data_IF_255665636842
#
_entry.id   IF_255665636842
#
_cell.length_a   1.000
_cell.length_b   1.000
_cell.length_c   1.000
_cell.angle_alpha   90.00
_cell.angle_beta   90.00
_cell.angle_gamma   90.00
#
_symmetry.space_group_name_H-M   'P 1'
#
loop_
_entity.id
_entity.type
_entity.pdbx_description
1 polymer ?
#
# COMPACT_ATOMS: atom_id res chain seq x y z
N UNK A 1 9.72 17.80 -25.97
CA UNK A 1 8.53 17.79 -25.02
C UNK A 1 8.52 16.75 -23.57
N UNK A 2 7.67 17.72 -22.54
CA UNK A 2 8.32 17.30 -21.58
C UNK A 2 6.74 15.56 -21.20
N UNK A 3 7.66 14.81 -20.67
CA UNK A 3 7.08 13.67 -20.08
C UNK A 3 5.55 13.92 -19.36
N UNK A 4 4.38 13.16 -19.58
CA UNK A 4 3.59 14.27 -18.63
C UNK A 4 4.15 13.19 -17.23
N UNK A 5 3.12 14.10 -16.01
CA UNK A 5 3.20 13.55 -14.77
C UNK A 5 2.42 12.47 -14.52
N UNK A 6 3.27 11.90 -13.60
CA UNK A 6 2.84 10.07 -13.39
C UNK A 6 1.82 10.98 -12.06
N UNK A 7 1.32 9.54 -11.79
CA UNK A 7 0.11 9.04 -10.69
C UNK A 7 1.21 9.88 -9.29
N UNK A 8 2.46 8.63 -9.70
CA UNK A 8 3.19 8.85 -7.97
C UNK A 8 3.64 10.37 -7.97
N UNK A 9 4.32 10.85 -9.28
CA UNK A 9 4.22 12.64 -8.96
C UNK A 9 3.38 13.62 -8.25
N UNK A 10 2.20 13.33 -8.54
CA UNK A 10 1.26 14.04 -8.81
C UNK A 10 0.89 13.91 -6.97
N UNK A 11 1.01 12.99 -6.46
CA UNK A 11 0.24 12.51 -5.55
C UNK A 11 1.87 12.78 -4.02
N UNK A 12 3.13 12.52 -4.44
CA UNK A 12 3.74 13.04 -3.83
C UNK A 12 3.47 14.72 -3.76
N UNK A 13 3.82 15.17 -4.59
CA UNK A 13 3.42 16.97 -4.64
C UNK A 13 2.33 17.43 -3.83
N UNK A 14 0.83 17.09 -4.13
CA UNK A 14 0.05 17.03 -3.95
C UNK A 14 0.12 17.03 -1.84
N UNK A 15 0.93 15.75 -1.38
CA UNK A 15 1.37 15.48 -0.21
C UNK A 15 2.19 16.49 0.29
N UNK A 16 3.33 16.82 -0.36
CA UNK A 16 4.60 18.10 -0.11
C UNK A 16 4.21 19.35 0.54
N UNK A 17 3.20 19.83 -0.79
CA UNK A 17 2.42 20.91 -0.78
C UNK A 17 1.70 21.40 0.76
N UNK A 18 0.58 20.17 1.15
CA UNK A 18 -0.08 20.77 2.56
C UNK A 18 1.13 20.50 3.73
N UNK A 19 1.12 21.78 3.90
CA UNK A 19 2.13 22.12 5.26
C UNK A 19 1.67 21.79 6.32
N UNK A 20 -0.01 21.44 6.62
CA UNK A 20 -0.40 21.07 7.84
C UNK A 20 -0.57 19.20 8.12
N UNK A 21 0.43 18.65 7.04
CA UNK A 21 0.51 17.44 7.41
C UNK A 21 2.47 17.05 7.32
N UNK A 22 2.54 16.30 8.17
CA UNK A 22 3.75 15.74 8.20
C UNK A 22 3.40 14.53 7.18
N UNK A 23 4.61 14.31 6.64
CA UNK A 23 4.81 13.15 5.44
C UNK A 23 5.99 12.81 5.09
N UNK A 24 5.95 11.50 5.02
CA UNK A 24 7.44 10.56 4.46
C UNK A 24 6.60 9.40 3.85
N UNK A 25 7.84 9.01 2.98
CA UNK A 25 7.94 8.08 1.62
C UNK A 25 8.68 6.74 2.12
N UNK A 26 8.15 5.98 1.97
CA UNK A 26 9.09 4.58 2.24
C UNK A 26 9.22 3.68 1.03
N UNK A 27 9.95 3.54 0.38
CA UNK A 27 10.07 2.60 -0.91
C UNK A 27 10.05 1.15 -0.05
N UNK A 28 8.90 0.30 -0.26
CA UNK A 28 9.21 -1.13 -0.32
C UNK A 28 9.34 -1.93 -1.50
N UNK A 29 10.54 -2.01 -1.84
CA UNK A 29 10.84 -3.10 -3.30
C UNK A 29 10.07 -4.98 -2.34
N UNK A 30 9.10 -5.26 -3.41
CA UNK A 30 8.96 -6.44 -3.18
C UNK A 30 9.55 -7.18 -4.05
N UNK A 31 10.62 -7.70 -4.22
CA UNK A 31 11.09 -8.80 -4.87
C UNK A 31 9.86 -9.90 -4.68
N UNK A 32 9.77 -10.46 -6.13
CA UNK A 32 8.81 -11.82 -6.28
C UNK A 32 9.20 -12.95 -5.17
N UNK A 33 8.76 -13.10 -4.89
CA UNK A 33 8.59 -14.75 -4.41
C UNK A 33 8.02 -15.29 -5.23
N UNK A 34 8.92 -16.95 -5.48
CA UNK A 34 8.71 -17.27 -6.59
C UNK A 34 7.33 -17.50 -7.88
N UNK A 35 6.34 -17.43 -7.40
CA UNK A 35 5.00 -17.54 -7.97
C UNK A 35 4.29 -15.48 -8.14
N UNK A 36 4.85 -14.75 -7.67
CA UNK A 36 4.09 -13.53 -7.49
C UNK A 36 4.81 -12.42 -8.90
N UNK A 37 3.97 -11.69 -9.60
CA UNK A 37 4.73 -10.55 -10.27
C UNK A 37 5.33 -9.77 -9.81
N UNK A 38 6.67 -8.66 -10.38
CA UNK A 38 7.33 -7.84 -10.25
C UNK A 38 5.89 -6.79 -9.90
N UNK A 39 6.06 -6.08 -8.47
CA UNK A 39 5.32 -4.98 -7.99
C UNK A 39 5.75 -4.12 -7.56
N UNK A 40 5.83 -2.75 -7.87
CA UNK A 40 6.48 -1.78 -6.66
C UNK A 40 5.40 -1.12 -5.44
N UNK A 41 5.68 -1.53 -4.59
CA UNK A 41 5.21 -0.77 -3.58
C UNK A 41 5.46 0.75 -2.63
N UNK A 42 5.03 1.71 -2.63
CA UNK A 42 5.54 2.87 -1.85
C UNK A 42 4.37 3.07 -1.15
N UNK A 43 4.95 3.46 0.35
CA UNK A 43 4.28 3.85 1.13
C UNK A 43 4.39 5.54 1.70
N UNK A 44 3.07 5.92 1.31
CA UNK A 44 3.05 7.27 2.02
C UNK A 44 2.27 7.39 3.34
N UNK A 45 3.04 8.02 4.41
CA UNK A 45 2.79 8.36 5.69
C UNK A 45 2.85 9.13 6.02
N UNK A 46 1.86 9.87 6.71
CA UNK A 46 0.71 11.24 6.50
C UNK A 46 0.51 10.96 8.01
N UNK A 47 0.27 12.39 8.75
CA UNK A 47 -0.17 12.17 9.92
C UNK A 47 -0.39 14.21 10.04
N UNK A 48 -1.27 14.46 10.98
CA UNK A 48 -1.77 16.19 10.95
C UNK A 48 -0.58 16.46 11.99
N UNK A 49 -0.24 17.71 11.34
CA UNK A 49 1.49 17.93 12.27
C UNK A 49 1.11 18.77 13.86
N UNK A 50 -0.41 18.88 14.25
CA UNK A 50 -0.94 19.68 15.61
C UNK A 50 -2.26 19.36 15.41
N UNK A 51 -3.04 18.95 16.31
CA UNK A 51 -4.41 18.95 17.12
C UNK A 51 -4.51 17.72 17.51
N UNK A 52 -5.88 17.48 18.26
CA UNK A 52 -6.11 16.16 18.21
C UNK A 52 -7.59 16.21 17.33
N UNK A 53 -7.34 14.74 16.82
CA UNK A 53 -8.86 14.64 15.96
C UNK A 53 -9.42 13.58 16.26
N UNK A 54 -11.00 13.79 16.11
CA UNK A 54 -12.08 12.61 15.67
C UNK A 54 -11.72 11.25 15.07
N UNK A 55 -12.40 10.38 15.02
CA UNK A 55 -12.19 9.46 13.65
C UNK A 55 -13.10 9.88 12.52
N UNK A 56 -14.34 10.45 12.77
CA UNK A 56 -14.69 11.69 11.44
C UNK A 56 -14.04 12.41 10.84
N UNK A 57 -12.78 13.45 11.67
CA UNK A 57 -12.02 14.27 11.19
C UNK A 57 -10.94 14.07 10.32
N UNK A 58 -10.32 12.44 10.96
CA UNK A 58 -9.31 12.17 10.29
C UNK A 58 -9.85 11.52 8.78
N UNK A 59 -11.34 11.01 9.16
CA UNK A 59 -11.72 10.30 7.90
C UNK A 59 -12.10 11.38 6.55
N UNK A 60 -12.66 12.52 7.35
CA UNK A 60 -12.32 13.81 6.49
C UNK A 60 -10.83 14.13 5.95
N UNK A 61 -10.33 14.11 6.49
CA UNK A 61 -8.73 14.89 6.05
C UNK A 61 -8.48 14.20 5.07
N UNK A 62 -8.72 12.41 5.22
CA UNK A 62 -7.80 11.46 4.45
C UNK A 62 -8.51 11.79 2.76
N UNK A 63 -9.75 11.97 2.88
CA UNK A 63 -10.24 12.22 1.76
C UNK A 63 -9.71 13.81 0.82
N UNK A 64 -9.53 14.50 1.56
CA UNK A 64 -8.88 15.73 1.09
C UNK A 64 -7.62 15.77 0.79
N UNK A 65 -6.53 14.49 1.12
CA UNK A 65 -5.44 14.64 1.01
C UNK A 65 -4.39 15.21 -0.24
N UNK A 66 -5.48 14.23 -1.13
CA UNK A 66 -4.46 14.07 -2.84
C UNK A 66 -5.51 14.96 -3.62
N UNK A 67 -6.64 16.27 -3.82
CA UNK A 67 -7.17 16.64 -4.25
C UNK A 67 -7.17 16.38 -5.67
N UNK A 68 -8.50 16.44 -6.66
CA UNK A 68 -8.07 16.00 -8.28
C UNK A 68 -8.07 14.81 -8.43
N UNK A 69 -7.49 13.38 -7.54
CA UNK A 69 -7.21 12.14 -7.86
C UNK A 69 -8.25 11.20 -6.93
N UNK A 70 -8.76 10.22 -7.80
CA UNK A 70 -9.89 8.94 -7.45
C UNK A 70 -8.68 8.07 -6.75
N UNK A 71 -8.82 7.32 -5.87
CA UNK A 71 -7.94 6.74 -5.02
C UNK A 71 -8.97 5.16 -5.83
N UNK A 72 -7.63 3.90 -6.31
CA UNK A 72 -8.33 2.72 -6.52
C UNK A 72 -9.16 2.26 -6.00
N UNK A 73 -8.79 1.82 -4.29
CA UNK A 73 -9.42 1.68 -3.14
C UNK A 73 -8.87 2.44 -1.74
N UNK A 74 -10.66 2.83 -1.21
CA UNK A 74 -9.69 3.18 0.25
C UNK A 74 -10.81 2.61 1.20
N UNK A 75 -9.82 2.13 2.46
CA UNK A 75 -10.59 1.63 3.35
C UNK A 75 -10.47 3.15 4.88
N UNK A 76 -11.62 3.33 5.27
CA UNK A 76 -11.48 3.70 5.84
C UNK A 76 -11.13 4.13 7.32
N UNK A 77 -11.21 4.77 8.74
CA UNK A 77 -10.83 4.27 9.93
C UNK A 77 -12.38 3.43 10.36
N UNK A 78 -11.89 2.80 11.33
CA UNK A 78 -12.92 2.28 12.29
C UNK A 78 -12.14 1.08 12.94
N UNK A 79 -13.28 0.90 14.53
CA UNK A 79 -12.83 0.38 15.49
C UNK A 79 -13.07 -1.00 15.41
N UNK A 80 -11.94 -2.28 15.75
CA UNK A 80 -12.70 -3.38 16.26
C UNK A 80 -12.15 -3.77 17.22
N UNK A 81 -12.58 -4.39 18.15
CA UNK A 81 -11.63 -5.10 19.51
C UNK A 81 -11.39 -4.79 20.31
N UNK A 82 -11.44 -3.05 20.39
CA UNK A 82 -10.78 -2.31 21.17
C UNK A 82 -9.41 -1.87 19.95
N UNK A 83 -9.17 -1.86 19.29
CA UNK A 83 -8.17 -1.33 18.30
C UNK A 83 -8.64 -0.73 17.13
N UNK A 84 -7.69 0.59 16.94
CA UNK A 84 -8.08 1.59 15.83
C UNK A 84 -7.39 1.23 14.64
N UNK A 85 -7.91 0.97 13.53
CA UNK A 85 -7.23 0.85 12.29
C UNK A 85 -7.77 1.67 11.31
N UNK A 86 -6.15 2.34 11.08
CA UNK A 86 -5.75 3.02 10.22
C UNK A 86 -6.68 3.23 8.67
N UNK A 87 -6.84 4.92 8.59
CA UNK A 87 -7.42 4.41 7.18
C UNK A 87 -6.25 4.96 6.35
N UNK A 88 -6.47 4.62 5.01
CA UNK A 88 -5.48 4.53 3.99
C UNK A 88 -6.19 4.50 2.41
N UNK A 89 -5.45 5.26 1.86
CA UNK A 89 -5.65 5.39 0.11
C UNK A 89 -5.11 4.46 -0.91
N UNK A 90 -5.59 3.59 -1.01
CA UNK A 90 -4.42 3.00 -2.38
C UNK A 90 -4.76 3.56 -3.66
N UNK A 91 -3.67 3.75 -4.38
CA UNK A 91 -3.67 3.99 -5.98
C UNK A 91 -2.94 3.21 -6.82
N UNK A 92 -3.49 2.92 -7.69
CA UNK A 92 -2.37 2.02 -8.69
C UNK A 92 -2.12 2.75 -9.79
N UNK A 93 -0.82 2.72 -10.74
CA UNK A 93 -0.15 3.21 -11.87
C UNK A 93 0.50 1.96 -12.42
N UNK A 94 0.04 1.68 -13.76
CA UNK A 94 0.83 1.06 -14.38
C UNK A 94 2.11 1.42 -15.10
N UNK A 95 3.18 0.98 -14.60
CA UNK A 95 4.72 1.13 -15.07
C UNK A 95 5.43 0.59 -15.89
N UNK A 96 4.86 -0.92 -16.16
CA UNK A 96 5.73 -1.67 -17.31
C UNK A 96 4.77 -2.81 -17.60
N UNK A 97 5.57 -3.66 -18.53
CA UNK A 97 5.11 -5.37 -18.80
C UNK A 97 6.16 -6.33 -17.97
N UNK A 98 5.99 -6.99 -17.62
CA UNK A 98 6.83 -8.53 -17.00
C UNK A 98 6.53 -9.37 -17.80
N UNK A 99 7.35 -9.76 -19.03
CA UNK A 99 7.30 -11.29 -19.29
C UNK A 99 8.41 -12.21 -18.69
N UNK A 100 7.91 -13.21 -18.67
CA UNK A 100 8.44 -14.70 -17.92
C UNK A 100 8.07 -15.95 -19.05
N UNK A 101 9.38 -16.31 -18.91
CA UNK A 101 9.09 -17.99 -20.11
C UNK A 101 9.65 -18.51 -18.87
N UNK A 102 8.85 -19.72 -18.77
CA UNK A 102 8.87 -20.59 -17.76
C UNK A 102 9.40 -22.02 -18.06
N UNK A 103 10.07 -22.98 -18.46
CA UNK A 103 10.10 -23.71 -19.07
C UNK A 103 10.19 -25.07 -17.93
N UNK A 104 9.40 -26.09 -17.73
CA UNK A 104 9.13 -27.26 -17.37
C UNK A 104 10.05 -28.27 -18.22
N UNK A 105 11.11 -29.08 -17.39
CA UNK A 105 11.07 -30.60 -18.06
C UNK A 105 11.11 -31.31 -16.96
N UNK A 106 10.03 -32.73 -17.68
CA UNK A 106 10.09 -33.77 -17.02
C UNK A 106 11.15 -34.78 -17.91
N UNK A 107 12.20 -35.56 -16.82
CA UNK A 107 13.02 -36.65 -17.22
C UNK A 107 12.26 -37.98 -17.04
N UNK A 108 11.12 -38.41 -15.92
CA UNK A 108 10.20 -39.29 -16.68
C UNK A 108 9.18 -39.49 -17.58
N UNK A 109 9.45 -40.13 -18.78
CA UNK A 109 8.80 -40.14 -19.94
C UNK A 109 7.33 -41.82 -19.46
N UNK A 110 7.35 -42.00 -18.70
CA UNK A 110 6.04 -42.75 -18.91
C UNK A 110 4.72 -41.89 -18.26
N UNK A 111 5.09 -40.68 -17.34
CA UNK A 111 4.04 -40.16 -16.97
C UNK A 111 4.02 -38.53 -17.23
N UNK A 112 4.15 -38.28 -18.86
CA UNK A 112 3.97 -37.38 -19.20
C UNK A 112 3.19 -36.46 -20.04
N UNK A 113 2.08 -35.35 -19.20
CA UNK A 113 1.17 -34.91 -19.41
C UNK A 113 1.21 -34.58 -21.45
N UNK A 114 0.27 -34.72 -21.82
CA UNK A 114 -0.38 -34.22 -23.33
C UNK A 114 -0.07 -32.96 -23.50
N UNK A 115 0.22 -31.84 -22.56
CA UNK A 115 0.97 -30.72 -22.99
C UNK A 115 2.17 -30.31 -23.33
N UNK A 116 2.87 -31.45 -22.84
CA UNK A 116 4.44 -31.58 -22.60
C UNK A 116 4.98 -32.24 -24.44
N UNK A 117 5.89 -31.56 -24.92
CA UNK A 117 6.43 -31.26 -26.45
C UNK A 117 8.10 -31.80 -26.01
N UNK A 118 8.04 -33.01 -26.23
CA UNK A 118 9.68 -33.63 -26.41
C UNK A 118 9.94 -33.76 -24.73
N UNK A 119 9.52 -33.95 -23.63
CA UNK A 119 9.73 -33.72 -21.83
C UNK A 119 9.46 -32.42 -21.65
N UNK A 120 9.33 -31.48 -22.41
CA UNK A 120 9.43 -29.96 -22.07
C UNK A 120 7.72 -29.23 -22.19
N UNK A 121 7.65 -28.35 -21.02
CA UNK A 121 6.80 -27.65 -21.12
C UNK A 121 7.01 -26.23 -20.83
N UNK A 122 6.86 -25.21 -21.91
CA UNK A 122 7.02 -23.94 -22.05
C UNK A 122 5.91 -23.01 -21.36
N UNK A 123 6.12 -22.58 -20.65
CA UNK A 123 4.81 -21.65 -19.92
C UNK A 123 5.17 -20.01 -20.40
N UNK A 124 4.71 -19.25 -21.29
CA UNK A 124 4.92 -17.91 -21.49
C UNK A 124 3.67 -16.84 -21.02
N UNK A 125 4.14 -16.28 -19.54
CA UNK A 125 3.12 -15.07 -19.52
C UNK A 125 3.13 -13.41 -19.60
N UNK A 126 2.64 -13.16 -19.89
CA UNK A 126 2.96 -11.49 -19.81
C UNK A 126 2.21 -10.65 -18.58
N UNK A 127 2.79 -10.43 -17.50
CA UNK A 127 1.86 -9.63 -16.34
C UNK A 127 2.30 -8.06 -16.60
N UNK A 128 0.94 -6.99 -16.07
CA UNK A 128 1.52 -5.87 -15.69
C UNK A 128 2.26 -5.32 -14.84
N UNK A 129 3.14 -4.83 -14.82
CA UNK A 129 4.04 -4.43 -13.74
C UNK A 129 3.20 -2.83 -13.31
N UNK A 130 2.80 -3.09 -11.74
CA UNK A 130 1.94 -1.19 -11.31
C UNK A 130 2.97 -1.00 -10.05
N UNK A 131 2.48 -0.37 -9.85
CA UNK A 131 3.20 0.83 -8.67
C UNK A 131 1.74 1.15 -8.09
N UNK A 132 1.90 0.34 -6.72
CA UNK A 132 0.82 0.66 -5.78
C UNK A 132 1.59 1.57 -4.78
N UNK A 133 0.80 2.51 -4.79
CA UNK A 133 1.17 4.11 -3.82
C UNK A 133 -0.06 3.89 -2.66
N UNK A 134 0.33 3.47 -1.73
CA UNK A 134 -0.55 3.14 -0.42
C UNK A 134 -0.02 4.63 0.23
N UNK A 135 -1.12 5.44 0.66
CA UNK A 135 -1.48 6.68 1.33
C UNK A 135 -1.76 6.54 3.02
N UNK A 136 -1.22 6.51 4.22
CA UNK A 136 -1.64 5.95 5.24
C UNK A 136 -1.56 7.09 6.02
N UNK A 137 -3.19 7.20 6.45
CA UNK A 137 -3.37 8.22 7.77
C UNK A 137 -3.20 8.18 8.76
N UNK A 138 -1.91 8.51 10.21
CA UNK A 138 -2.30 8.12 11.18
C UNK A 138 -2.69 9.47 11.82
N UNK A 139 -2.84 9.14 13.40
CA UNK A 139 -3.39 10.19 14.08
C UNK A 139 -2.61 11.44 14.89
N UNK A 140 -1.40 11.12 14.60
CA UNK A 140 -0.76 12.03 14.77
C UNK A 140 1.25 11.51 14.68
N UNK A 141 1.93 12.28 14.43
CA UNK A 141 3.41 12.49 13.89
C UNK A 141 3.83 11.03 15.10
N UNK A 142 4.03 10.95 15.85
CA UNK A 142 4.49 9.88 17.08
C UNK A 142 4.22 8.47 16.19
N UNK A 143 3.04 8.14 16.28
CA UNK A 143 2.46 6.89 15.50
C UNK A 143 2.77 6.56 14.27
N UNK A 144 2.86 8.19 13.32
CA UNK A 144 3.63 7.66 12.02
C UNK A 144 4.63 7.44 11.87
N UNK A 145 5.59 8.05 12.79
CA UNK A 145 7.49 7.96 12.54
C UNK A 145 7.51 6.60 13.32
N UNK A 146 6.19 5.69 14.15
CA UNK A 146 6.70 4.67 15.19
C UNK A 146 6.83 3.57 13.88
N UNK A 147 5.31 3.73 13.06
CA UNK A 147 4.88 3.22 12.06
C UNK A 147 6.33 2.73 11.05
N UNK A 148 6.99 3.94 10.44
CA UNK A 148 8.14 3.90 9.53
C UNK A 148 9.39 3.16 10.13
N UNK A 149 9.65 3.31 11.20
CA UNK A 149 11.15 2.49 12.00
C UNK A 149 10.19 1.15 12.34
N UNK A 150 9.11 0.25 11.86
CA UNK A 150 8.78 -1.21 11.63
C UNK A 150 7.75 -1.46 13.27
N UNK A 151 7.17 -0.24 13.67
CA UNK A 151 6.51 -0.36 14.67
C UNK A 151 4.95 -0.75 14.22
N UNK A 152 4.14 -1.43 15.84
CA UNK A 152 2.97 -1.71 15.30
C UNK A 152 2.19 -0.87 14.39
N UNK A 153 0.94 -1.46 13.56
CA UNK A 153 0.46 -0.49 12.23
C UNK A 153 -0.81 -0.36 12.80
N UNK A 154 -1.20 -0.06 14.35
CA UNK A 154 -2.52 -0.23 14.85
C UNK A 154 -1.75 -0.21 16.38
N UNK A 155 -3.16 1.18 17.24
CA UNK A 155 -2.96 1.27 18.26
C UNK A 155 -4.33 0.65 19.16
N UNK A 156 -3.57 -0.06 20.46
CA UNK A 156 -4.62 -0.13 21.33
C UNK A 156 -5.12 0.71 21.94
N UNK A 157 -6.45 1.19 21.83
CA UNK A 157 -7.25 1.97 22.74
C UNK A 157 -7.76 1.18 24.01
N UNK A 158 -6.83 1.46 25.59
CA UNK A 158 -6.73 0.86 26.56
C UNK A 158 -8.57 1.36 26.83
N UNK A 159 -9.48 1.07 27.31
CA UNK A 159 -10.78 1.46 27.59
C UNK A 159 -10.10 2.53 29.04
N UNK A 160 -10.93 3.41 29.11
CA UNK A 160 -10.15 4.60 30.19
C UNK A 160 -10.68 4.32 31.16
N UNK A 161 -10.90 3.07 31.98
CA UNK A 161 -11.15 3.07 33.32
C UNK A 161 -11.17 3.95 34.62
N UNK A 162 -11.87 4.78 33.88
CA UNK A 162 -12.50 5.84 35.04
C UNK A 162 -13.40 5.13 36.13
N UNK A 163 -12.42 4.65 37.46
CA UNK A 163 -13.25 4.36 38.33
C UNK A 163 -14.80 5.00 38.58
N UNK A 164 -15.66 4.22 38.46
CA UNK A 164 -16.81 4.11 39.68
C UNK A 164 -16.54 3.53 41.24
N UNK A 165 -16.02 4.74 41.80
CA UNK A 165 -15.89 4.83 43.07
C UNK A 165 -17.51 5.26 43.12
N UNK A 166 -18.32 4.61 43.61
CA UNK A 166 -19.10 4.69 44.87
C UNK A 166 -18.62 3.92 45.78
#
# INVERSE_FOLDING_TARGET
MSKPATKYSKILDALKRNKKIFFETVLSEHLSTEFTCYSQIVYCHVAPVKGTFKMEELQKLMVSLIPGLEPTRRDNFYKDSGMLHFGRLCFEEFIGEEHFIRTITLTDTDMLPKDFINGELKIERRNRVLRRIIVKLFPNVKIAKHAITGGDNQVSIKPDRKRGAK
#
